data_IF_830019489528
#
_entry.id   IF_830019489528
#
_cell.length_a   1.000
_cell.length_b   1.000
_cell.length_c   1.000
_cell.angle_alpha   90.00
_cell.angle_beta   90.00
_cell.angle_gamma   90.00
#
_symmetry.space_group_name_H-M   'P 1'
#
loop_
_entity.id
_entity.type
_entity.pdbx_description
1 polymer ?
#
# COMPACT_ATOMS: atom_id res chain seq x y z
N UNK A 1 16.79 -24.06 -1.65
CA UNK A 1 17.92 -23.63 -2.67
C UNK A 1 19.32 -23.93 -2.35
N UNK A 2 19.73 -23.78 -1.20
CA UNK A 2 21.11 -24.04 -0.81
C UNK A 2 21.19 -25.41 -0.64
N UNK A 3 20.80 -26.09 0.04
CA UNK A 3 21.39 -27.42 0.62
C UNK A 3 21.21 -28.32 -0.98
N UNK A 4 20.55 -27.94 -2.11
CA UNK A 4 19.66 -28.78 -3.57
C UNK A 4 20.87 -27.83 -4.39
N UNK A 5 22.03 -27.14 -4.33
CA UNK A 5 22.93 -26.36 -4.75
C UNK A 5 22.20 -25.17 -6.31
N UNK A 6 20.94 -25.15 -6.20
CA UNK A 6 20.25 -24.77 -7.09
C UNK A 6 20.50 -22.66 -6.99
N UNK A 7 21.49 -22.31 -7.19
CA UNK A 7 22.03 -20.85 -6.99
C UNK A 7 22.89 -20.83 -7.65
N UNK A 8 23.52 -19.31 -8.07
CA UNK A 8 25.16 -18.77 -8.36
C UNK A 8 24.55 -18.87 -10.07
N UNK A 9 25.51 -18.93 -10.92
CA UNK A 9 25.77 -18.24 -12.02
C UNK A 9 24.76 -18.58 -13.23
N UNK A 10 24.59 -20.11 -13.07
CA UNK A 10 22.76 -20.40 -13.90
C UNK A 10 21.68 -20.27 -13.11
N UNK A 11 21.69 -19.58 -12.47
CA UNK A 11 20.05 -19.75 -12.46
C UNK A 11 19.94 -17.81 -11.95
N UNK A 12 18.56 -17.69 -11.81
CA UNK A 12 17.92 -16.49 -11.36
C UNK A 12 16.33 -16.35 -10.65
N UNK A 13 16.26 -16.41 -9.54
CA UNK A 13 15.41 -15.98 -9.31
C UNK A 13 14.51 -14.73 -9.05
N UNK A 14 13.33 -14.91 -9.34
CA UNK A 14 12.38 -13.97 -9.38
C UNK A 14 11.58 -13.69 -7.60
N UNK A 15 11.61 -12.56 -7.19
CA UNK A 15 10.74 -12.87 -5.92
C UNK A 15 10.03 -11.73 -5.56
N UNK A 16 9.36 -11.71 -5.02
CA UNK A 16 8.35 -10.35 -4.69
C UNK A 16 9.25 -9.19 -3.58
N UNK A 17 8.98 -8.15 -3.65
CA UNK A 17 9.73 -7.08 -3.32
C UNK A 17 9.02 -6.98 -1.82
N UNK A 18 7.95 -6.53 -1.62
CA UNK A 18 7.47 -6.50 -0.27
C UNK A 18 8.20 -7.67 1.16
N UNK A 19 9.02 -7.94 0.93
CA UNK A 19 10.04 -8.45 2.38
C UNK A 19 10.76 -7.68 3.08
N UNK A 20 10.52 -7.54 4.16
CA UNK A 20 12.01 -6.46 5.13
C UNK A 20 13.15 -7.09 4.80
N UNK A 21 13.94 -5.92 4.89
CA UNK A 21 15.33 -5.65 4.46
C UNK A 21 16.10 -7.01 5.02
N UNK A 22 17.04 -7.45 4.60
CA UNK A 22 17.69 -8.59 5.31
C UNK A 22 16.54 -9.33 6.37
N UNK A 23 15.50 -10.07 5.59
CA UNK A 23 14.61 -10.39 6.50
C UNK A 23 15.53 -11.99 6.03
N UNK A 24 16.45 -12.50 5.73
CA UNK A 24 17.46 -13.78 5.52
C UNK A 24 18.34 -13.55 6.34
N UNK A 25 18.53 -12.47 7.28
CA UNK A 25 19.51 -12.55 8.26
C UNK A 25 18.86 -13.01 9.71
N UNK A 26 17.38 -13.00 9.64
CA UNK A 26 16.93 -13.26 11.00
C UNK A 26 16.80 -14.66 11.36
N UNK A 27 17.22 -15.02 12.30
CA UNK A 27 17.43 -16.39 12.89
C UNK A 27 15.79 -17.27 13.48
N UNK A 28 16.07 -18.05 12.08
CA UNK A 28 14.68 -18.60 11.97
C UNK A 28 14.96 -20.20 12.89
N UNK A 29 14.95 -21.08 13.93
CA UNK A 29 14.96 -22.54 14.41
C UNK A 29 14.53 -23.56 13.74
N UNK A 30 13.38 -23.03 12.80
CA UNK A 30 12.96 -24.15 12.22
C UNK A 30 13.73 -24.16 10.58
N UNK A 31 14.27 -23.67 10.32
CA UNK A 31 15.83 -23.90 9.48
C UNK A 31 17.34 -24.00 9.88
N UNK A 32 17.54 -25.26 9.83
CA UNK A 32 18.98 -25.83 9.28
C UNK A 32 19.96 -25.15 8.36
N UNK A 33 20.06 -23.99 8.24
CA UNK A 33 21.09 -22.95 7.71
C UNK A 33 21.56 -21.62 8.39
N UNK A 34 22.67 -21.97 8.17
CA UNK A 34 23.48 -20.54 8.62
C UNK A 34 22.87 -19.25 7.97
N UNK A 35 23.44 -18.18 8.54
CA UNK A 35 23.02 -16.51 7.73
C UNK A 35 23.81 -16.06 6.25
N UNK A 36 24.97 -16.92 6.55
CA UNK A 36 25.99 -17.56 5.39
C UNK A 36 25.52 -17.98 4.39
N UNK A 37 24.88 -19.20 4.76
CA UNK A 37 24.31 -20.34 3.90
C UNK A 37 23.25 -19.34 2.95
N UNK A 38 22.50 -18.98 3.92
CA UNK A 38 21.03 -18.12 3.67
C UNK A 38 21.23 -16.86 2.11
N UNK A 39 23.01 -15.94 2.78
CA UNK A 39 23.31 -15.20 2.10
C UNK A 39 23.64 -15.77 0.54
N UNK A 40 24.23 -16.74 0.70
CA UNK A 40 25.08 -16.94 -0.49
C UNK A 40 23.86 -17.55 -1.34
N UNK A 41 22.61 -18.23 -1.10
CA UNK A 41 21.32 -18.52 -1.96
C UNK A 41 20.66 -17.93 -2.24
N UNK A 42 20.54 -16.41 -1.70
CA UNK A 42 20.00 -15.32 -2.13
C UNK A 42 20.56 -14.44 -3.30
N UNK A 43 22.08 -14.18 -3.23
CA UNK A 43 22.74 -13.48 -3.92
C UNK A 43 22.30 -13.76 -5.47
N UNK A 44 21.80 -12.13 -5.77
CA UNK A 44 21.97 -12.25 -7.29
C UNK A 44 20.21 -12.58 -7.35
N UNK A 45 19.01 -12.44 -6.56
CA UNK A 45 18.15 -12.64 -6.89
C UNK A 45 17.10 -11.45 -7.44
N UNK A 46 16.12 -10.87 -8.15
CA UNK A 46 15.54 -10.02 -8.59
C UNK A 46 14.70 -9.68 -7.96
N UNK A 47 13.85 -8.24 -7.43
CA UNK A 47 12.81 -8.52 -6.83
C UNK A 47 11.62 -7.74 -7.70
N UNK A 48 10.72 -7.40 -7.45
CA UNK A 48 9.74 -6.60 -8.13
C UNK A 48 8.23 -6.01 -7.13
N UNK A 49 8.57 -5.08 -7.00
CA UNK A 49 7.73 -4.29 -5.99
C UNK A 49 6.73 -2.78 -6.51
N UNK A 50 5.74 -2.49 -5.90
CA UNK A 50 4.90 -1.48 -6.22
C UNK A 50 5.50 0.10 -5.52
N UNK A 51 6.05 0.39 -6.04
CA UNK A 51 6.27 2.02 -5.80
C UNK A 51 5.04 2.41 -5.11
N UNK A 52 4.49 2.86 -3.82
CA UNK A 52 3.34 3.35 -3.21
C UNK A 52 3.40 4.58 -2.74
N UNK A 53 4.88 5.05 -4.00
CA UNK A 53 4.83 6.81 -3.18
C UNK A 53 5.36 7.35 -4.59
N UNK A 54 4.66 8.85 -4.35
CA UNK A 54 4.87 9.50 -6.20
C UNK A 54 6.09 10.19 -5.83
N UNK A 55 7.22 10.02 -6.80
CA UNK A 55 8.97 10.61 -6.34
C UNK A 55 8.77 11.67 -7.08
N UNK A 56 7.26 12.47 -7.45
CA UNK A 56 7.39 13.78 -7.87
C UNK A 56 7.04 15.11 -6.39
N UNK A 57 7.74 15.97 -6.65
CA UNK A 57 7.13 17.06 -5.65
C UNK A 57 5.87 17.89 -6.32
N UNK A 58 5.20 17.22 -6.21
CA UNK A 58 3.50 17.60 -6.82
C UNK A 58 2.73 17.58 -5.32
N UNK A 59 1.94 18.83 -4.97
CA UNK A 59 1.07 19.04 -4.16
C UNK A 59 -0.37 17.66 -4.44
N UNK A 60 -0.76 16.51 -3.92
CA UNK A 60 -1.64 16.11 -4.02
C UNK A 60 -2.69 16.72 -3.58
N UNK A 61 -4.35 16.01 -3.80
CA UNK A 61 -6.00 16.90 -3.17
C UNK A 61 -5.90 17.04 -1.64
N UNK A 62 -5.11 16.70 -0.95
CA UNK A 62 -4.74 17.78 0.30
C UNK A 62 -3.97 18.79 0.70
N UNK A 63 -3.24 19.07 -0.59
CA UNK A 63 -2.34 19.98 0.04
C UNK A 63 -1.23 19.72 0.51
N UNK A 64 -0.69 17.98 0.67
CA UNK A 64 0.63 18.19 1.26
C UNK A 64 1.49 17.29 0.08
N UNK A 65 2.58 17.59 0.71
CA UNK A 65 3.96 16.77 -0.03
C UNK A 65 4.05 15.25 0.74
N UNK A 66 4.24 14.19 -0.48
CA UNK A 66 4.54 13.04 0.54
C UNK A 66 5.66 12.86 1.69
N UNK A 67 6.71 13.70 1.56
CA UNK A 67 7.92 13.88 2.41
C UNK A 67 7.39 14.82 3.48
N UNK A 68 6.15 16.01 3.22
CA UNK A 68 5.42 16.42 4.91
C UNK A 68 4.78 15.15 5.08
N UNK A 69 3.68 14.43 4.39
CA UNK A 69 3.12 12.97 5.05
C UNK A 69 4.15 12.19 5.86
N UNK A 70 5.32 11.97 5.71
CA UNK A 70 6.53 10.97 6.27
C UNK A 70 7.36 11.92 7.42
N UNK A 71 7.33 12.85 6.89
CA UNK A 71 7.36 13.72 8.51
C UNK A 71 6.46 13.64 9.16
N UNK A 72 5.17 13.95 9.61
CA UNK A 72 4.34 13.95 9.92
C UNK A 72 3.79 12.77 10.41
N UNK A 73 3.70 11.81 9.76
CA UNK A 73 3.55 10.36 10.11
C UNK A 73 4.56 9.71 11.38
N UNK A 74 5.64 10.35 11.62
CA UNK A 74 6.54 10.22 12.77
C UNK A 74 6.58 9.23 13.86
N UNK A 75 7.33 8.30 13.38
CA UNK A 75 7.66 7.08 13.90
C UNK A 75 9.03 6.32 14.02
N UNK A 76 9.21 5.56 14.75
CA UNK A 76 10.26 4.64 14.86
C UNK A 76 11.01 4.54 13.49
N UNK A 77 12.10 3.69 13.34
CA UNK A 77 13.00 3.79 11.92
C UNK A 77 12.31 3.05 11.05
N UNK A 78 11.98 3.88 9.82
CA UNK A 78 10.68 3.25 8.86
C UNK A 78 11.31 1.95 8.58
N UNK A 79 12.66 1.44 8.82
CA UNK A 79 12.89 0.11 8.44
C UNK A 79 12.69 -0.80 9.52
N UNK A 80 12.33 -0.97 10.56
CA UNK A 80 11.76 -1.53 11.70
C UNK A 80 9.96 -1.57 11.88
N UNK A 81 9.50 -0.62 11.10
CA UNK A 81 7.92 -0.49 11.53
C UNK A 81 7.29 -0.87 10.15
N UNK A 82 6.68 -2.38 10.33
CA UNK A 82 6.38 -3.35 9.07
C UNK A 82 4.85 -2.50 8.81
N UNK A 83 4.35 -2.18 7.48
CA UNK A 83 3.25 -2.05 6.52
C UNK A 83 4.04 -0.25 6.26
N UNK A 84 4.99 0.54 6.72
CA UNK A 84 5.52 2.24 6.85
C UNK A 84 5.30 2.49 5.51
N UNK A 85 5.55 1.31 4.48
CA UNK A 85 5.41 1.95 2.72
C UNK A 85 3.91 2.24 2.70
N UNK A 86 3.17 1.23 2.84
CA UNK A 86 1.93 1.23 2.59
C UNK A 86 0.83 2.58 3.45
N UNK A 87 1.28 3.34 4.48
CA UNK A 87 0.34 4.24 5.11
C UNK A 87 -0.05 5.61 4.06
N UNK A 88 0.98 5.94 2.54
CA UNK A 88 0.19 6.96 1.85
C UNK A 88 -1.35 6.30 1.15
N UNK A 89 -1.10 4.57 0.95
CA UNK A 89 -2.11 4.36 0.63
C UNK A 89 -3.62 4.41 1.11
N UNK A 90 -3.23 3.91 2.80
CA UNK A 90 -4.18 4.34 4.19
C UNK A 90 -4.99 6.32 3.90
N UNK A 91 -3.87 7.00 3.64
CA UNK A 91 -4.20 8.36 3.28
C UNK A 91 -4.91 8.15 2.21
N UNK A 92 -5.14 8.11 0.89
CA UNK A 92 -5.59 8.49 -0.10
C UNK A 92 -6.73 7.50 -0.18
N UNK A 93 -6.94 6.04 0.49
CA UNK A 93 -8.59 6.13 0.47
C UNK A 93 -9.43 6.73 1.23
N UNK A 94 -8.82 7.00 2.85
CA UNK A 94 -9.91 8.20 3.25
C UNK A 94 -10.26 9.35 2.46
N UNK A 95 -9.47 9.97 1.57
CA UNK A 95 -9.66 11.05 0.99
C UNK A 95 -10.61 10.90 -0.32
N UNK A 96 -9.97 9.56 -0.80
CA UNK A 96 -11.38 9.16 -1.62
C UNK A 96 -12.61 9.03 -1.02
N UNK A 97 -12.52 8.39 -0.30
CA UNK A 97 -14.02 8.28 0.42
C UNK A 97 -14.17 9.39 0.59
N UNK A 98 -14.13 10.67 1.23
CA UNK A 98 -14.22 12.30 1.70
C UNK A 98 -14.78 12.50 -0.01
N UNK A 99 -14.15 12.73 -0.75
CA UNK A 99 -14.36 13.36 -1.87
C UNK A 99 -15.59 12.29 -2.62
N UNK A 100 -15.52 11.24 -2.73
CA UNK A 100 -17.13 9.95 -3.05
C UNK A 100 -17.86 10.88 -2.60
N UNK A 101 -17.93 10.62 -0.96
CA UNK A 101 -19.15 10.88 0.16
C UNK A 101 -19.74 12.17 -0.60
N UNK A 102 -18.97 13.28 -0.69
CA UNK A 102 -18.83 14.82 -1.37
C UNK A 102 -20.18 14.55 -2.71
N UNK A 103 -19.48 13.83 -3.52
CA UNK A 103 -19.98 14.04 -4.84
C UNK A 103 -21.11 13.08 -4.74
N UNK A 104 -21.56 12.35 -3.95
CA UNK A 104 -23.14 11.87 -3.46
C UNK A 104 -24.16 12.48 -3.38
N UNK A 105 -23.78 13.55 -2.64
CA UNK A 105 -25.14 14.79 -1.83
C UNK A 105 -25.98 14.75 -2.89
N UNK A 106 -24.91 15.91 -4.07
CA UNK A 106 -26.00 16.19 -4.79
C UNK A 106 -27.40 15.23 -5.50
N UNK A 107 -26.73 13.86 -5.94
CA UNK A 107 -27.77 12.69 -6.76
C UNK A 107 -28.59 12.39 -5.40
N UNK A 108 -28.25 12.23 -4.56
CA UNK A 108 -29.18 11.55 -3.72
C UNK A 108 -30.23 12.54 -3.12
N UNK A 109 -30.19 13.32 -3.02
CA UNK A 109 -30.49 14.96 -2.65
C UNK A 109 -31.86 14.93 -3.69
N UNK A 110 -31.31 14.61 -5.53
CA UNK A 110 -32.30 15.19 -6.43
C UNK A 110 -33.57 13.67 -6.36
N UNK A 111 -33.10 12.62 -5.66
CA UNK A 111 -33.92 11.35 -5.44
C UNK A 111 -34.67 11.66 -4.07
N UNK A 112 -34.76 12.37 -3.29
CA UNK A 112 -35.10 13.06 -1.94
C UNK A 112 -34.55 12.39 -0.33
N UNK A 113 -33.29 11.60 -0.97
CA UNK A 113 -32.55 10.92 0.08
C UNK A 113 -31.59 11.53 0.61
N UNK A 114 -30.74 11.79 2.02
CA UNK A 114 -30.07 12.37 2.74
C UNK A 114 -28.82 11.16 2.83
N UNK A 115 -27.53 11.21 2.85
CA UNK A 115 -26.47 10.35 3.52
C UNK A 115 -27.07 9.67 5.18
N UNK A 116 -27.23 10.25 5.36
CA UNK A 116 -28.11 9.84 7.65
C UNK A 116 -28.87 9.27 7.11
N UNK A 117 -29.58 9.31 6.04
CA UNK A 117 -31.22 7.81 5.70
C UNK A 117 -30.38 6.63 5.15
N UNK A 118 -29.56 6.40 5.24
CA UNK A 118 -28.55 5.38 5.15
C UNK A 118 -28.98 4.15 6.04
N UNK A 119 -30.02 2.93 5.58
CA UNK A 119 -29.44 1.79 6.17
C UNK A 119 -29.33 0.26 5.42
N UNK A 120 -28.90 -0.52 6.05
CA UNK A 120 -28.24 -2.17 5.41
C UNK A 120 -29.37 -2.64 4.32
N UNK A 121 -30.56 -2.10 4.73
CA UNK A 121 -31.62 -2.54 3.22
C UNK A 121 -31.98 -1.77 2.37
N UNK A 122 -31.01 -0.05 2.33
CA UNK A 122 -31.32 0.47 0.87
C UNK A 122 -30.17 0.59 0.02
N UNK A 123 -30.24 -0.46 -0.87
CA UNK A 123 -29.36 -0.31 -2.04
C UNK A 123 -29.08 0.99 -3.00
N UNK A 124 -30.21 2.23 -2.56
CA UNK A 124 -29.80 3.58 -3.54
C UNK A 124 -28.73 3.81 -3.06
N UNK A 125 -28.72 4.46 -2.15
CA UNK A 125 -27.58 5.00 -1.13
C UNK A 125 -26.38 4.26 -1.77
N UNK A 126 -26.37 3.11 -1.32
CA UNK A 126 -25.08 2.30 -1.85
C UNK A 126 -24.62 2.29 -3.06
N UNK A 127 -26.02 2.10 -4.14
CA UNK A 127 -25.65 2.50 -5.52
C UNK A 127 -24.84 4.00 -5.97
N UNK A 128 -25.45 5.01 -5.52
CA UNK A 128 -24.81 6.26 -5.32
C UNK A 128 -23.32 6.49 -4.91
N UNK A 129 -23.11 5.84 -3.51
CA UNK A 129 -21.74 5.54 -3.25
C UNK A 129 -20.52 5.09 -4.19
N UNK A 130 -21.28 3.82 -4.45
CA UNK A 130 -20.42 2.89 -5.47
C UNK A 130 -20.25 3.86 -6.82
N UNK A 131 -20.86 4.58 -7.42
CA UNK A 131 -20.92 5.47 -9.02
C UNK A 131 -20.01 6.62 -8.66
N UNK A 132 -20.28 7.33 -7.40
CA UNK A 132 -19.31 8.34 -7.01
C UNK A 132 -18.20 7.66 -6.59
N UNK A 133 -17.58 6.52 -6.18
CA UNK A 133 -16.35 6.29 -6.15
C UNK A 133 -15.77 5.50 -7.60
N UNK A 134 -16.47 4.54 -8.33
CA UNK A 134 -16.04 4.46 -9.73
C UNK A 134 -15.98 5.57 -10.10
N UNK A 135 -15.95 6.71 -10.10
CA UNK A 135 -15.91 8.07 -10.69
C UNK A 135 -14.88 8.90 -10.35
N UNK A 136 -14.29 8.92 -8.95
CA UNK A 136 -13.49 9.83 -8.74
C UNK A 136 -11.84 9.45 -9.08
N UNK A 137 -11.45 10.47 -9.40
CA UNK A 137 -10.02 11.07 -9.58
C UNK A 137 -9.46 11.37 -9.50
N UNK A 138 -8.36 11.71 -8.46
CA UNK A 138 -7.95 12.85 -7.65
C UNK A 138 -6.02 12.45 -7.43
N UNK A 139 -5.32 13.58 -7.66
CA UNK A 139 -3.95 13.05 -7.26
C UNK A 139 -3.66 13.25 -5.46
N UNK A 140 -3.40 11.98 -5.69
CA UNK A 140 -2.65 11.64 -4.23
C UNK A 140 -1.31 12.29 -3.63
N UNK A 141 -1.11 11.51 -2.23
CA UNK A 141 0.48 12.38 -2.08
C UNK A 141 1.31 11.47 -2.63
#
# INVERSE_FOLDING_TARGET
VFKEKLYGKKYVWFLIGWYADNWFKIKDPAINCTVENMTEAVEGHVTTEIVMLNPETVRGASNLFLAQLMSRLGGKNPEETGGFQEAPLAYDAVWALALALNKTVAPLRAKGWALEDFNYNNKEITAEIYRALNTSSFEGV
#
